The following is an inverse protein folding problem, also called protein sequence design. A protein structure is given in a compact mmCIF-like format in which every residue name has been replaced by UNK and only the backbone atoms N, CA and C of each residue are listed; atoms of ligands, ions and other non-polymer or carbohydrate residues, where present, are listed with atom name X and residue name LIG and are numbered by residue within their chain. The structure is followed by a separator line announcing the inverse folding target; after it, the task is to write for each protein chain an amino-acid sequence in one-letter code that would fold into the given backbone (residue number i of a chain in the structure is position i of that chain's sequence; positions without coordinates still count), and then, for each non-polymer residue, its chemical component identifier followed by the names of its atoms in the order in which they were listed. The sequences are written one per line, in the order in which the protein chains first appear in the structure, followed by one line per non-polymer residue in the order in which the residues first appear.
data_IF_083938588407
#
_entry.id   IF_083938588407
#
_cell.length_a   1.000
_cell.length_b   1.000
_cell.length_c   1.000
_cell.angle_alpha   90.00
_cell.angle_beta   90.00
_cell.angle_gamma   90.00
#
_symmetry.space_group_name_H-M   'P 1'
#
loop_
_entity.id
_entity.type
_entity.pdbx_description
1 polymer ?
#
# COMPACT_ATOMS: atom_id res chain seq x y z
N UNK A 1 -8.78 -15.00 8.86
CA UNK A 1 -7.13 -15.14 8.59
C UNK A 1 -7.30 -16.49 7.61
N UNK A 2 -8.55 -17.00 7.24
CA UNK A 2 -8.90 -18.12 5.89
C UNK A 2 -8.79 -17.88 4.61
N UNK A 3 -8.31 -16.38 4.14
CA UNK A 3 -7.57 -16.25 2.99
C UNK A 3 -6.12 -16.04 2.60
N UNK A 4 -4.83 -16.10 3.65
CA UNK A 4 -3.82 -16.19 3.33
C UNK A 4 -3.31 -17.80 2.96
N UNK A 5 -3.81 -18.75 3.41
CA UNK A 5 -3.12 -20.09 3.19
C UNK A 5 -3.91 -20.47 1.91
N UNK A 6 -5.46 -20.66 1.59
CA UNK A 6 -5.40 -21.17 0.00
C UNK A 6 -4.54 -20.11 -0.81
N UNK A 7 -4.46 -19.04 -0.83
CA UNK A 7 -4.21 -17.91 -1.94
C UNK A 7 -2.69 -18.78 -1.80
N UNK A 8 -1.50 -18.82 -1.04
CA UNK A 8 -0.57 -19.38 -0.90
C UNK A 8 0.30 -20.55 -1.48
N UNK A 9 -1.19 -21.30 -1.18
CA UNK A 9 -1.46 -23.48 -1.38
C UNK A 9 -1.67 -23.21 -3.35
N UNK A 10 -2.13 -22.33 -3.93
CA UNK A 10 -2.59 -22.31 -5.40
C UNK A 10 -0.68 -21.77 -5.98
N UNK A 11 0.26 -21.24 -4.76
CA UNK A 11 1.34 -20.47 -5.93
C UNK A 11 2.26 -21.61 -5.50
N UNK A 12 3.38 -22.59 -6.20
CA UNK A 12 4.26 -23.08 -5.61
C UNK A 12 5.39 -22.79 -4.84
N UNK A 13 5.11 -21.33 -4.87
CA UNK A 13 6.19 -20.36 -4.28
C UNK A 13 6.07 -19.07 -2.90
N UNK A 14 5.43 -19.78 -1.58
CA UNK A 14 4.90 -18.66 -0.60
C UNK A 14 5.98 -17.62 -0.71
N UNK A 15 7.08 -17.63 -0.86
CA UNK A 15 8.44 -16.66 -1.07
C UNK A 15 8.27 -15.56 -2.09
N UNK A 16 7.03 -15.76 -3.13
CA UNK A 16 7.50 -15.03 -4.50
C UNK A 16 6.01 -13.96 -3.99
N UNK A 17 4.80 -14.48 -2.96
CA UNK A 17 3.84 -13.62 -3.09
C UNK A 17 3.46 -12.49 -1.80
N UNK A 18 3.36 -11.42 -2.10
CA UNK A 18 3.21 -10.38 -1.35
C UNK A 18 1.96 -10.06 -1.14
N UNK A 19 1.39 -10.05 -0.03
CA UNK A 19 -0.31 -10.01 0.79
C UNK A 19 0.24 -8.52 0.83
N UNK A 20 -0.90 -7.66 0.08
CA UNK A 20 -0.89 -6.25 -0.03
C UNK A 20 -2.47 -5.90 0.52
N UNK A 21 -2.29 -5.15 1.60
CA UNK A 21 -3.38 -4.81 2.38
C UNK A 21 -3.95 -3.13 2.85
N UNK A 22 -5.06 -2.62 2.75
CA UNK A 22 -5.54 -1.77 3.83
C UNK A 22 -5.42 -1.67 5.11
N UNK A 23 -5.95 -0.29 5.73
CA UNK A 23 -6.43 -0.58 7.19
C UNK A 23 -6.86 -1.39 7.89
N UNK A 24 -7.82 -2.16 7.11
CA UNK A 24 -8.47 -3.56 7.62
C UNK A 24 -7.60 -4.77 7.73
N UNK A 25 -6.44 -4.85 7.51
CA UNK A 25 -5.75 -5.71 6.93
C UNK A 25 -4.39 -5.56 8.30
N UNK A 26 -4.65 -4.30 8.50
CA UNK A 26 -3.86 -4.33 10.02
C UNK A 26 -3.55 -4.79 11.20
N UNK A 27 -3.65 -6.48 11.14
CA UNK A 27 -3.69 -7.43 12.15
C UNK A 27 -2.73 -8.11 12.52
N UNK A 28 -1.99 -7.80 13.77
CA UNK A 28 -0.89 -8.36 14.00
C UNK A 28 -0.48 -10.00 14.01
N UNK A 29 -1.49 -10.39 14.23
CA UNK A 29 -1.80 -11.89 13.84
C UNK A 29 -1.40 -12.34 12.73
N UNK A 30 -1.50 -11.53 11.49
CA UNK A 30 -1.62 -11.62 10.35
C UNK A 30 -0.12 -11.54 9.93
N UNK A 31 0.02 -10.77 10.64
CA UNK A 31 2.06 -10.11 10.15
C UNK A 31 2.49 -11.89 10.90
N UNK A 32 2.40 -12.44 11.71
CA UNK A 32 2.87 -13.68 12.45
C UNK A 32 2.33 -14.97 11.22
N UNK A 33 1.02 -14.66 11.07
CA UNK A 33 1.01 -16.17 10.06
C UNK A 33 1.35 -15.75 8.66
N UNK A 34 1.78 -14.84 8.05
CA UNK A 34 2.25 -14.17 6.41
C UNK A 34 3.78 -14.81 7.17
N UNK A 35 4.67 -14.52 8.27
CA UNK A 35 5.98 -15.29 9.03
C UNK A 35 6.09 -16.33 8.86
N UNK A 36 5.37 -17.36 9.65
CA UNK A 36 4.67 -18.33 9.65
C UNK A 36 4.84 -19.25 8.10
N UNK A 37 4.06 -18.92 7.40
CA UNK A 37 4.01 -19.55 5.90
C UNK A 37 4.77 -19.08 4.70
N UNK A 38 5.76 -18.07 5.08
CA UNK A 38 6.99 -17.47 4.02
C UNK A 38 6.55 -16.85 2.96
N UNK A 39 5.35 -16.18 3.23
CA UNK A 39 5.17 -14.95 2.15
C UNK A 39 5.11 -13.63 2.95
N UNK A 40 5.17 -12.72 2.30
CA UNK A 40 5.36 -11.28 2.64
C UNK A 40 4.07 -10.29 2.58
N UNK A 41 4.04 -9.69 3.17
CA UNK A 41 3.00 -8.65 3.44
C UNK A 41 3.29 -6.75 3.37
N UNK A 42 2.77 -5.94 2.50
CA UNK A 42 2.34 -4.39 2.97
C UNK A 42 1.43 -4.28 3.13
N UNK A 43 1.27 -3.39 4.16
CA UNK A 43 -0.02 -3.55 4.65
C UNK A 43 -0.03 -1.93 5.10
N UNK A 44 -1.05 -1.02 4.67
CA UNK A 44 -1.30 0.44 5.21
C UNK A 44 -1.57 0.46 6.86
N UNK A 45 -1.03 0.66 7.46
CA UNK A 45 -1.03 0.68 9.46
C UNK A 45 -2.39 1.68 9.51
N UNK A 46 -2.84 1.32 10.49
CA UNK A 46 -3.78 2.50 11.05
C UNK A 46 -3.59 2.39 12.83
N UNK A 47 -2.76 1.39 13.42
CA UNK A 47 -2.83 0.80 14.46
C UNK A 47 -1.37 1.88 14.76
N UNK A 48 -0.95 2.75 15.69
CA UNK A 48 0.11 2.92 16.75
C UNK A 48 0.78 1.83 17.40
N UNK A 49 1.86 1.11 17.09
CA UNK A 49 1.90 0.00 18.02
C UNK A 49 3.28 0.08 19.02
N UNK A 50 3.60 -0.03 19.71
CA UNK A 50 4.71 -0.32 20.77
C UNK A 50 5.65 -0.51 20.49
N UNK A 51 7.02 0.23 20.49
CA UNK A 51 8.20 -0.33 20.12
C UNK A 51 9.32 -0.49 20.48
N UNK A 52 10.50 -0.94 20.02
CA UNK A 52 12.04 -1.18 20.94
C UNK A 52 11.54 -2.06 22.21
N UNK A 53 11.63 -1.78 23.14
CA UNK A 53 11.65 -2.37 24.59
C UNK A 53 9.97 -2.04 25.21
N UNK A 54 9.36 -1.03 24.53
CA UNK A 54 7.65 -0.75 24.87
C UNK A 54 7.52 0.57 25.66
N UNK A 55 8.76 1.47 25.77
CA UNK A 55 8.23 2.39 26.31
C UNK A 55 8.01 3.60 25.29
N UNK A 56 7.93 3.11 23.99
CA UNK A 56 7.42 4.27 22.58
C UNK A 56 7.28 3.13 21.52
N UNK A 57 6.17 4.20 20.92
CA UNK A 57 5.52 4.29 19.87
C UNK A 57 6.43 3.73 18.10
N UNK A 58 5.56 2.76 17.46
CA UNK A 58 6.11 3.40 15.95
C UNK A 58 6.31 4.61 15.34
N UNK A 59 5.25 5.72 15.81
CA UNK A 59 5.25 6.97 15.42
C UNK A 59 6.18 7.74 16.46
N UNK A 60 6.71 8.00 17.44
CA UNK A 60 7.77 7.90 18.33
C UNK A 60 8.68 7.72 17.35
N UNK A 61 9.43 6.34 17.17
CA UNK A 61 10.48 6.05 16.36
C UNK A 61 10.48 6.64 15.10
N UNK A 62 9.33 6.54 14.25
CA UNK A 62 9.55 7.31 13.03
C UNK A 62 9.72 9.05 12.88
N UNK A 63 9.02 9.66 14.16
CA UNK A 63 9.71 11.49 14.44
C UNK A 63 11.06 11.70 14.45
N UNK A 64 12.11 10.81 14.22
CA UNK A 64 13.48 10.96 14.32
C UNK A 64 13.94 10.18 13.17
N UNK A 65 13.56 9.99 12.38
CA UNK A 65 13.62 9.26 10.78
C UNK A 65 13.63 10.34 10.00
N UNK A 66 15.09 10.90 9.27
CA UNK A 66 15.51 12.03 8.25
C UNK A 66 14.69 11.52 6.82
N UNK A 67 14.38 12.13 6.16
CA UNK A 67 13.58 11.75 4.75
C UNK A 67 14.98 11.36 4.32
N UNK A 68 14.39 10.33 3.41
CA UNK A 68 15.77 9.39 2.71
C UNK A 68 15.12 9.36 1.26
N UNK A 69 14.14 9.83 0.59
CA UNK A 69 14.09 10.19 -0.38
C UNK A 69 12.67 11.13 -0.88
N UNK A 70 11.91 11.36 -1.83
CA UNK A 70 11.41 12.22 -2.68
C UNK A 70 10.46 11.30 -3.53
N UNK A 71 9.33 11.50 -3.91
CA UNK A 71 8.69 10.45 -4.80
C UNK A 71 7.69 10.92 -5.57
N UNK A 72 7.13 11.02 -6.43
CA UNK A 72 6.41 12.23 -7.08
C UNK A 72 5.23 10.49 -7.70
N UNK A 73 4.17 10.93 -7.52
CA UNK A 73 2.54 10.57 -7.91
C UNK A 73 2.05 11.24 -8.60
N UNK A 74 0.71 10.45 -9.47
CA UNK A 74 -0.31 11.03 -10.12
C UNK A 74 -1.35 10.84 -9.46
N UNK A 75 -2.08 11.83 -9.36
CA UNK A 75 -2.84 11.59 -8.04
C UNK A 75 -4.58 12.21 -8.77
N UNK A 76 -5.59 11.99 -8.11
CA UNK A 76 -6.85 12.96 -8.40
C UNK A 76 -7.17 13.58 -7.57
N UNK A 77 -7.60 14.81 -7.72
CA UNK A 77 -8.24 16.16 -6.82
C UNK A 77 -10.01 15.49 -6.41
N UNK A 78 -10.46 16.26 -5.73
CA UNK A 78 -11.73 16.04 -5.55
C UNK A 78 -12.58 15.67 -6.43
N UNK A 79 -12.83 16.22 -7.47
CA UNK A 79 -13.53 16.34 -8.82
C UNK A 79 -13.15 15.52 -9.75
N UNK A 80 -11.98 14.44 -9.20
CA UNK A 80 -11.62 13.31 -9.79
C UNK A 80 -11.00 13.79 -11.35
N UNK A 81 -9.94 15.38 -10.90
CA UNK A 81 -9.23 15.85 -11.86
C UNK A 81 -7.80 15.22 -12.15
N UNK A 82 -6.62 14.91 -12.64
CA UNK A 82 -5.55 14.96 -12.19
C UNK A 82 -4.62 15.71 -11.63
N UNK A 83 -4.37 15.59 -10.74
CA UNK A 83 -3.21 16.39 -9.94
C UNK A 83 -1.75 15.80 -9.43
N UNK A 84 -0.65 16.45 -9.16
CA UNK A 84 0.71 15.87 -8.93
C UNK A 84 1.10 16.02 -7.17
N UNK A 85 1.19 14.85 -6.56
CA UNK A 85 1.94 14.83 -5.16
C UNK A 85 3.23 14.62 -5.39
N UNK A 86 3.94 15.16 -4.38
CA UNK A 86 5.83 14.91 -3.97
C UNK A 86 5.20 14.14 -2.40
N UNK A 87 5.71 13.13 -2.11
CA UNK A 87 5.84 12.44 -1.17
C UNK A 87 6.93 12.21 -0.58
N UNK A 88 7.66 13.00 0.68
CA UNK A 88 8.89 12.24 1.38
C UNK A 88 8.84 10.88 1.87
N UNK A 89 9.79 10.39 1.95
CA UNK A 89 9.53 9.42 1.98
C UNK A 89 10.65 8.54 3.43
N UNK A 90 10.24 8.21 4.50
CA UNK A 90 11.31 8.35 5.41
C UNK A 90 10.86 6.59 5.62
N UNK A 91 11.66 5.67 6.07
CA UNK A 91 11.53 4.09 6.70
C UNK A 91 12.90 3.64 7.53
N UNK A 92 12.54 2.87 8.55
CA UNK A 92 13.13 2.44 9.18
C UNK A 92 12.88 1.18 9.01
N UNK A 93 13.64 0.05 10.23
CA UNK A 93 13.55 -1.08 10.48
C UNK A 93 13.00 -1.11 11.82
N UNK A 94 11.78 -1.38 12.22
CA UNK A 94 11.63 -1.38 14.01
C UNK A 94 11.09 -2.63 14.65
N UNK A 95 11.41 -3.12 15.66
CA UNK A 95 11.11 -3.97 16.40
C UNK A 95 10.05 -3.37 16.93
N UNK A 96 8.74 -4.22 16.63
CA UNK A 96 6.99 -3.77 16.53
C UNK A 96 6.96 -4.94 17.74
N UNK A 97 6.34 -4.75 18.86
CA UNK A 97 5.55 -5.89 20.23
C UNK A 97 4.40 -5.93 19.44
N UNK A 98 3.82 -7.36 20.35
CA UNK A 98 2.67 -7.07 19.89
C UNK A 98 1.77 -6.13 20.76
N UNK A 99 -0.06 -6.40 20.36
CA UNK A 99 -1.03 -5.47 21.11
C UNK A 99 -0.70 -6.20 22.49
N UNK A 100 -1.04 -5.18 23.41
CA UNK A 100 -1.05 -5.21 24.89
C UNK A 100 -2.25 -6.57 25.07
N UNK A 101 -1.92 -7.98 26.27
CA UNK A 101 -2.70 -8.95 26.31
C UNK A 101 -2.28 -9.99 25.40
N UNK A 102 -1.63 -10.21 24.20
CA UNK A 102 -1.38 -10.85 23.26
C UNK A 102 0.22 -11.14 23.42
N UNK A 103 1.17 -10.57 23.97
CA UNK A 103 2.49 -10.88 24.12
C UNK A 103 3.06 -11.98 24.55
N UNK A 104 2.21 -12.81 25.08
CA UNK A 104 2.62 -14.09 25.38
C UNK A 104 2.22 -14.79 24.41
N UNK A 105 1.40 -14.49 23.76
CA UNK A 105 0.97 -15.47 22.22
C UNK A 105 1.75 -14.98 21.13
N UNK A 106 2.55 -14.25 20.70
CA UNK A 106 2.81 -13.22 19.78
C UNK A 106 4.22 -13.13 19.84
N UNK A 107 5.49 -13.43 19.12
CA UNK A 107 6.30 -12.72 19.42
C UNK A 107 6.18 -11.64 18.87
N UNK A 108 7.60 -10.61 18.76
CA UNK A 108 7.77 -9.26 18.72
C UNK A 108 8.42 -9.67 16.97
N UNK A 109 8.32 -8.69 16.01
CA UNK A 109 8.76 -8.87 14.96
C UNK A 109 9.48 -7.73 14.26
N UNK A 110 10.93 -7.76 13.76
CA UNK A 110 11.19 -6.90 13.08
C UNK A 110 10.88 -6.31 11.90
N UNK A 111 10.21 -5.26 11.66
CA UNK A 111 9.76 -4.95 10.31
C UNK A 111 9.86 -3.71 9.88
N UNK A 112 9.65 -3.77 8.82
CA UNK A 112 10.40 -2.39 7.94
C UNK A 112 8.84 -1.15 7.97
N UNK A 113 9.03 -0.16 8.53
CA UNK A 113 8.03 0.71 8.30
C UNK A 113 8.51 1.67 7.53
N UNK A 114 7.16 2.54 6.63
CA UNK A 114 7.16 3.29 6.00
C UNK A 114 6.60 4.20 6.15
N UNK A 115 6.94 5.80 6.20
CA UNK A 115 6.10 6.64 6.04
C UNK A 115 6.04 7.63 4.81
N UNK A 116 4.85 7.33 4.42
CA UNK A 116 5.03 8.53 3.02
C UNK A 116 4.56 9.70 3.30
N UNK A 117 4.53 10.67 3.70
CA UNK A 117 3.80 11.76 3.63
C UNK A 117 3.99 13.19 2.76
N UNK A 118 2.89 13.64 2.15
CA UNK A 118 3.16 14.51 0.93
C UNK A 118 3.66 16.05 1.72
N UNK A 119 4.37 16.29 0.78
CA UNK A 119 5.22 17.85 1.01
C UNK A 119 4.25 19.07 0.81
N UNK A 120 3.57 19.89 1.38
CA UNK A 120 3.04 20.77 1.30
C UNK A 120 1.75 20.79 1.89
N UNK A 121 0.30 21.34 1.48
CA UNK A 121 -0.63 21.29 1.97
C UNK A 121 -2.06 21.61 0.28
N UNK A 122 -2.41 20.39 -0.13
CA UNK A 122 -3.56 20.33 -1.63
C UNK A 122 -4.18 21.49 -1.05
N UNK A 123 -5.24 21.87 -1.79
CA UNK A 123 -6.08 22.77 -2.05
C UNK A 123 -7.12 22.28 -2.06
N UNK A 124 -7.93 21.29 -3.02
CA UNK A 124 -8.25 20.26 -3.57
C UNK A 124 -8.81 18.97 -2.86
N UNK A 125 -8.17 18.36 -2.24
CA UNK A 125 -8.04 17.19 -1.57
C UNK A 125 -7.47 17.08 -0.16
N UNK A 126 -7.83 15.78 0.17
CA UNK A 126 -6.91 15.45 1.67
C UNK A 126 -5.48 15.31 1.11
N UNK A 127 -4.66 15.44 2.56
CA UNK A 127 -3.02 15.32 2.20
C UNK A 127 -2.99 14.22 2.23
N UNK A 128 -1.98 13.46 1.05
CA UNK A 128 -1.47 12.33 1.71
C UNK A 128 -0.55 11.93 2.56
N UNK A 129 -0.91 10.82 3.72
CA UNK A 129 -0.17 10.65 4.94
C UNK A 129 -0.32 8.81 4.95
N UNK A 130 0.37 8.50 4.62
CA UNK A 130 0.61 7.00 4.52
C UNK A 130 1.89 6.18 5.47
N UNK A 131 1.30 5.57 6.20
CA UNK A 131 1.60 4.96 7.12
C UNK A 131 1.66 3.36 6.73
N UNK A 132 2.81 2.66 6.02
CA UNK A 132 3.08 1.15 5.92
C UNK A 132 3.82 0.49 6.41
N UNK A 133 3.39 -0.38 6.71
CA UNK A 133 4.44 -1.81 7.56
C UNK A 133 5.04 -3.30 6.64
N UNK A 134 5.63 -3.62 6.48
CA UNK A 134 6.23 -4.68 5.83
C UNK A 134 7.47 -5.44 6.55
N UNK A 135 7.32 -6.66 6.14
CA UNK A 135 8.73 -7.54 6.15
C UNK A 135 9.40 -7.94 5.33
N UNK A 136 9.05 -6.94 3.96
CA UNK A 136 9.90 -6.91 2.71
C UNK A 136 11.09 -6.39 2.91
N UNK A 137 12.58 -6.98 2.67
CA UNK A 137 13.62 -5.68 2.50
C UNK A 137 13.40 -4.44 1.72
N UNK A 138 14.19 -3.30 2.26
CA UNK A 138 13.98 -2.07 1.13
C UNK A 138 13.88 -1.83 -0.16
N UNK A 139 14.95 -2.62 -0.39
CA UNK A 139 15.32 -2.32 -1.88
C UNK A 139 14.22 -3.39 -2.78
N UNK A 140 13.48 -4.33 -2.22
CA UNK A 140 12.40 -5.08 -3.02
C UNK A 140 11.40 -3.94 -2.80
N UNK A 141 11.10 -3.12 -1.83
CA UNK A 141 9.90 -2.62 -1.65
C UNK A 141 10.07 -1.46 -2.57
N UNK A 142 10.92 -1.13 -2.72
CA UNK A 142 10.96 0.42 -3.78
C UNK A 142 10.57 -0.32 -4.94
N UNK A 143 10.62 -1.56 -5.94
CA UNK A 143 10.08 -2.16 -6.90
C UNK A 143 9.03 -2.67 -6.47
N UNK A 144 8.27 -2.82 -5.55
CA UNK A 144 6.79 -3.41 -5.12
C UNK A 144 5.85 -2.19 -5.28
N UNK A 145 6.32 -1.12 -4.91
CA UNK A 145 5.63 0.29 -4.59
C UNK A 145 5.96 0.72 -6.39
N UNK A 146 6.87 0.76 -6.85
CA UNK A 146 6.93 1.06 -8.57
C UNK A 146 6.29 0.01 -9.47
N UNK A 147 5.84 -1.42 -8.97
CA UNK A 147 4.74 -1.90 -9.59
C UNK A 147 3.56 -2.16 -9.66
N UNK A 148 3.00 -1.43 -8.63
CA UNK A 148 2.19 -1.08 -8.13
C UNK A 148 1.10 0.02 -9.06
N UNK A 149 2.06 0.97 -8.86
CA UNK A 149 2.09 2.25 -9.53
C UNK A 149 1.78 1.65 -10.76
N UNK A 150 2.60 1.18 -11.87
CA UNK A 150 2.61 1.02 -12.83
C UNK A 150 1.29 -0.04 -13.27
N UNK A 151 0.85 -1.05 -12.42
CA UNK A 151 -0.26 -1.72 -12.57
C UNK A 151 -1.73 -0.89 -12.91
N UNK A 152 -1.97 -0.32 -11.72
CA UNK A 152 -2.57 1.16 -11.97
C UNK A 152 -2.82 2.30 -12.72
N UNK A 153 -2.00 2.41 -13.50
CA UNK A 153 -1.81 2.92 -14.92
C UNK A 153 -2.13 2.31 -15.65
N UNK A 154 -1.51 1.31 -15.39
CA UNK A 154 -2.32 0.21 -17.16
C UNK A 154 -3.65 -0.22 -16.44
N UNK A 155 -3.77 -0.41 -15.41
CA UNK A 155 -5.37 -0.53 -15.87
C UNK A 155 -6.50 0.45 -16.01
N UNK A 156 -5.85 1.74 -15.62
CA UNK A 156 -6.65 2.75 -16.17
C UNK A 156 -6.80 2.92 -17.21
N UNK A 157 -5.33 3.03 -18.27
CA UNK A 157 -5.47 3.09 -19.47
C UNK A 157 -6.13 2.11 -20.07
N UNK A 158 -6.26 0.43 -19.81
CA UNK A 158 -7.33 -0.06 -20.18
C UNK A 158 -8.72 0.22 -19.64
N UNK A 159 -9.12 1.13 -19.05
CA UNK A 159 -10.63 1.06 -18.51
C UNK A 159 -11.05 2.58 -19.89
N UNK A 160 -9.83 3.31 -20.03
CA UNK A 160 -10.21 4.57 -20.59
C UNK A 160 -10.20 4.34 -22.28
N UNK A 161 -9.59 3.23 -22.88
CA UNK A 161 -9.52 2.41 -24.03
C UNK A 161 -10.44 1.86 -24.25
N UNK A 162 -11.28 0.86 -23.21
CA UNK A 162 -12.89 0.67 -23.35
C UNK A 162 -13.80 1.77 -23.05
N UNK A 163 -13.85 2.84 -22.44
CA UNK A 163 -14.81 3.69 -22.56
C UNK A 163 -14.58 4.26 -23.72
N UNK A 164 -13.50 4.72 -24.46
CA UNK A 164 -13.72 5.55 -25.66
C UNK A 164 -14.04 5.07 -26.97
N UNK A 165 -13.92 2.97 -27.06
CA UNK A 165 -14.58 2.01 -27.40
C UNK A 165 -16.26 1.82 -27.63
N UNK A 166 -16.62 2.35 -26.28
CA UNK A 166 -17.81 1.95 -26.25
C UNK A 166 -18.90 3.31 -26.66
N UNK A 167 -18.31 4.74 -26.43
CA UNK A 167 -18.40 6.13 -27.31
C UNK A 167 -18.10 6.12 -28.67
N UNK A 168 -17.14 5.46 -29.12
CA UNK A 168 -16.98 5.23 -30.38
C UNK A 168 -18.39 4.33 -31.20
N UNK A 169 -18.75 3.39 -30.94
CA UNK A 169 -19.11 2.14 -31.21
C UNK A 169 -20.78 2.82 -30.85
N UNK A 170 -21.35 4.05 -30.11
CA UNK A 170 -22.41 4.71 -29.89
C UNK A 170 -22.41 5.45 -30.77
N UNK A 171 -21.26 6.54 -30.95
CA UNK A 171 -21.19 7.67 -31.85
C UNK A 171 -21.70 7.02 -33.99
N UNK A 172 -20.91 5.92 -34.51
CA UNK A 172 -21.02 5.15 -35.02
C UNK A 172 -22.98 4.86 -35.43
N UNK A 173 -23.48 3.66 -34.51
CA UNK A 173 -24.74 3.58 -34.60
C UNK A 173 -25.71 4.75 -35.06
N UNK A 174 -25.56 6.09 -34.35
CA UNK A 174 -26.52 7.16 -34.72
C UNK A 174 -26.28 7.97 -36.19
N UNK A 175 -25.36 7.57 -36.62
CA UNK A 175 -24.66 8.02 -38.07
C UNK A 175 -25.70 7.22 -38.88
N UNK A 176 -25.95 5.47 -38.91
CA UNK A 176 -27.09 4.60 -39.43
C UNK A 176 -27.81 4.89 -39.71
N UNK A 177 -28.34 5.52 -38.73
CA UNK A 177 -29.88 5.80 -38.32
C UNK A 177 -30.62 6.80 -39.42
N UNK A 178 -29.86 7.75 -39.27
CA UNK A 178 -29.72 9.12 -39.67
C UNK A 178 -30.30 8.91 -41.62
N UNK A 179 -29.87 7.76 -42.15
CA UNK A 179 -29.60 8.02 -43.53
C UNK A 179 -30.64 6.92 -43.89
N UNK A 180 -31.59 6.57 -43.35
CA UNK A 180 -32.89 5.66 -44.21
C UNK A 180 -33.94 6.29 -44.19
#
# INVERSE_FOLDING_TARGET
MENLKPSTQLLDHPGRCIHIGDRESDIYERFCAAKEIGTHFLIRTCVDRLAGDGDHTIADEMEEVAVKGLHRIEVRDSNGGPDQAVLEIRYRKIRVLPPTGKQKRYPALTLTVIHAEERGTPKNRKKIDWKLITDLPVARLIGAILLEQKNRARERQGADERAEAIHGACAGRLMDDASR
#
